data_IF_260432359387
#
_entry.id   IF_260432359387
#
_cell.length_a   1.000
_cell.length_b   1.000
_cell.length_c   1.000
_cell.angle_alpha   90.00
_cell.angle_beta   90.00
_cell.angle_gamma   90.00
#
_symmetry.space_group_name_H-M   'P 1'
#
loop_
_entity.id
_entity.type
_entity.pdbx_description
1 polymer ?
#
# COMPACT_ATOMS: atom_id res chain seq x y z
N UNK A 1 22.45 -8.56 19.09
CA UNK A 1 21.67 -8.20 19.96
C UNK A 1 19.63 -7.64 19.34
N UNK A 2 18.85 -8.44 19.91
CA UNK A 2 17.64 -7.85 18.67
C UNK A 2 17.21 -6.76 19.67
N UNK A 3 17.71 -5.16 18.99
CA UNK A 3 17.38 -4.50 19.11
C UNK A 3 16.03 -4.10 19.24
N UNK A 4 14.81 -3.76 20.60
CA UNK A 4 13.77 -3.57 20.48
C UNK A 4 13.36 -2.14 19.42
N UNK A 5 12.24 -2.60 18.49
CA UNK A 5 11.82 -1.84 17.80
C UNK A 5 10.79 -1.28 17.82
N UNK A 6 10.33 -1.56 19.39
CA UNK A 6 9.26 -0.62 19.89
C UNK A 6 9.87 1.11 20.11
N UNK A 7 8.29 2.04 20.17
CA UNK A 7 8.56 3.44 20.51
C UNK A 7 9.85 4.10 19.27
N UNK A 8 10.00 5.39 19.86
CA UNK A 8 10.81 5.87 18.54
C UNK A 8 12.07 6.02 18.19
N UNK A 9 12.85 5.16 19.18
CA UNK A 9 14.59 4.97 18.44
C UNK A 9 14.15 3.19 17.89
N UNK A 10 12.65 2.56 18.23
CA UNK A 10 12.59 1.55 16.91
C UNK A 10 12.32 2.06 15.18
N UNK A 11 11.88 2.93 15.56
CA UNK A 11 11.22 3.47 14.41
C UNK A 11 12.68 4.16 13.58
N UNK A 12 13.42 4.95 14.11
CA UNK A 12 14.65 5.65 13.88
C UNK A 12 15.82 4.53 13.30
N UNK A 13 15.83 3.34 13.93
CA UNK A 13 16.51 1.95 13.43
C UNK A 13 15.58 1.64 12.26
N UNK A 14 14.50 1.66 12.24
CA UNK A 14 14.00 1.45 11.13
C UNK A 14 14.69 2.01 9.73
N UNK A 15 14.16 3.54 10.16
CA UNK A 15 14.41 4.37 8.90
C UNK A 15 16.42 4.17 8.80
N UNK A 16 16.90 3.86 9.33
CA UNK A 16 18.35 3.98 9.36
C UNK A 16 18.85 2.72 8.50
N UNK A 17 18.33 1.42 7.89
CA UNK A 17 18.65 1.21 6.97
C UNK A 17 17.73 1.24 5.24
N UNK A 18 18.63 1.50 4.26
CA UNK A 18 18.33 1.91 3.07
C UNK A 18 17.93 0.06 2.49
N UNK A 19 17.04 -0.41 2.30
CA UNK A 19 16.73 -1.56 1.76
C UNK A 19 16.02 -2.11 0.41
N UNK A 20 16.57 -1.52 -0.54
CA UNK A 20 16.08 -1.92 -1.98
C UNK A 20 15.72 -3.50 -2.29
N UNK A 21 15.19 -3.82 -2.97
CA UNK A 21 14.41 -4.91 -3.10
C UNK A 21 15.58 -6.03 -3.49
N UNK A 22 15.35 -7.09 -2.72
CA UNK A 22 16.30 -8.41 -2.73
C UNK A 22 17.64 -7.72 -3.17
N UNK A 23 17.96 -6.89 -2.41
CA UNK A 23 19.39 -6.51 -1.53
C UNK A 23 19.81 -7.34 -0.65
N UNK A 24 21.15 -7.22 -0.04
CA UNK A 24 21.90 -8.06 0.97
C UNK A 24 20.92 -7.31 2.32
N UNK A 25 20.79 -6.15 2.33
CA UNK A 25 20.33 -5.53 3.44
C UNK A 25 19.03 -5.74 3.76
N UNK A 26 17.98 -6.01 2.61
CA UNK A 26 16.54 -6.18 2.42
C UNK A 26 16.33 -7.37 3.24
N UNK A 27 16.86 -8.59 2.83
CA UNK A 27 17.41 -10.21 3.45
C UNK A 27 17.95 -10.14 4.67
N UNK A 28 18.51 -9.19 5.13
CA UNK A 28 19.17 -9.07 6.46
C UNK A 28 18.46 -8.45 7.34
N UNK A 29 17.62 -7.43 7.12
CA UNK A 29 16.74 -6.61 8.08
C UNK A 29 15.41 -7.63 8.38
N UNK A 30 15.00 -8.35 7.56
CA UNK A 30 14.27 -9.25 7.89
C UNK A 30 14.48 -10.32 8.66
N UNK A 31 15.82 -10.93 8.62
CA UNK A 31 16.44 -12.12 9.55
C UNK A 31 16.89 -11.49 10.54
N UNK A 32 16.90 -10.50 11.09
CA UNK A 32 17.27 -9.84 12.19
C UNK A 32 16.23 -9.11 12.99
N UNK A 33 15.00 -8.61 12.59
CA UNK A 33 13.85 -8.07 13.16
C UNK A 33 12.74 -8.51 12.54
N UNK A 34 12.43 -9.12 11.50
CA UNK A 34 10.87 -9.88 11.24
C UNK A 34 11.22 -11.08 11.53
N UNK A 35 12.16 -12.29 11.02
CA UNK A 35 12.12 -14.11 11.28
C UNK A 35 12.02 -14.29 12.48
N UNK A 36 12.89 -13.30 13.61
CA UNK A 36 12.75 -14.03 14.83
C UNK A 36 10.96 -13.62 15.72
N UNK A 37 10.40 -12.77 15.10
CA UNK A 37 8.85 -13.28 15.52
C UNK A 37 8.41 -14.19 15.51
N UNK A 38 8.13 -14.70 16.95
CA UNK A 38 7.16 -15.84 17.40
C UNK A 38 6.29 -15.99 16.22
N UNK A 39 5.86 -16.74 15.27
CA UNK A 39 5.11 -17.92 14.20
C UNK A 39 5.29 -16.68 13.01
N UNK A 40 6.27 -16.14 13.03
CA UNK A 40 5.97 -15.51 11.50
C UNK A 40 6.61 -16.77 10.52
N UNK A 41 6.27 -16.35 9.17
CA UNK A 41 6.25 -17.67 8.11
C UNK A 41 6.67 -16.27 6.89
N UNK A 42 7.65 -17.29 6.21
CA UNK A 42 7.96 -16.76 4.64
C UNK A 42 7.15 -17.88 3.85
N UNK A 43 6.59 -16.96 2.54
CA UNK A 43 6.33 -17.49 1.62
C UNK A 43 7.43 -17.93 0.63
N UNK A 44 6.96 -18.46 -0.89
CA UNK A 44 7.76 -18.95 -1.76
C UNK A 44 8.45 -17.64 -2.51
N UNK A 45 7.86 -16.50 -2.07
CA UNK A 45 8.81 -15.36 -2.87
C UNK A 45 9.65 -14.67 -1.93
N UNK A 46 9.08 -14.79 -0.34
CA UNK A 46 9.54 -14.56 0.70
C UNK A 46 9.03 -12.98 1.36
N UNK A 47 7.95 -12.90 0.80
CA UNK A 47 6.90 -12.51 2.00
C UNK A 47 6.74 -12.86 3.20
N UNK A 48 6.82 -11.80 4.23
CA UNK A 48 6.29 -12.15 5.88
C UNK A 48 5.12 -12.52 6.33
N UNK A 49 4.41 -13.22 7.08
CA UNK A 49 2.98 -13.47 7.45
C UNK A 49 2.95 -13.78 8.53
N UNK A 50 2.25 -13.45 9.26
CA UNK A 50 1.39 -13.79 10.82
C UNK A 50 0.55 -13.52 11.37
N UNK A 51 -0.13 -14.64 11.60
CA UNK A 51 -1.44 -14.39 11.92
C UNK A 51 -1.61 -14.25 13.59
N UNK A 52 -2.73 -13.51 14.31
CA UNK A 52 -2.96 -13.10 15.32
C UNK A 52 -4.47 -12.84 15.55
N UNK A 53 -5.25 -14.09 16.68
CA UNK A 53 -6.26 -13.75 16.76
C UNK A 53 -6.81 -15.31 15.64
N UNK A 54 -8.01 -15.54 16.63
CA UNK A 54 -9.06 -16.68 16.01
C UNK A 54 -9.83 -16.54 14.33
N UNK A 55 -9.22 -16.75 13.48
CA UNK A 55 -10.36 -16.25 12.11
C UNK A 55 -9.77 -15.08 12.26
N UNK A 56 -8.78 -14.03 11.63
CA UNK A 56 -8.93 -12.73 11.55
C UNK A 56 -9.54 -12.43 10.45
N UNK A 57 -10.68 -11.47 10.11
CA UNK A 57 -11.29 -11.16 8.93
C UNK A 57 -10.60 -9.81 8.04
N UNK A 58 -9.49 -9.22 8.91
CA UNK A 58 -8.64 -7.72 8.60
C UNK A 58 -6.95 -8.45 8.35
N UNK A 59 -6.72 -7.85 7.43
CA UNK A 59 -5.52 -8.22 7.03
C UNK A 59 -4.84 -6.51 7.01
N UNK A 60 -3.36 -6.57 7.77
CA UNK A 60 -2.88 -5.45 7.83
C UNK A 60 -1.63 -5.56 6.88
N UNK A 61 -1.45 -4.76 6.40
CA UNK A 61 0.10 -5.06 5.39
C UNK A 61 0.99 -3.20 5.38
N UNK A 62 2.28 -3.62 5.04
CA UNK A 62 2.80 -2.49 4.31
C UNK A 62 4.48 -3.21 3.43
N UNK A 63 4.85 -2.89 3.06
CA UNK A 63 5.93 -3.13 1.99
C UNK A 63 7.41 -3.31 2.98
N UNK A 64 8.66 -3.95 2.72
CA UNK A 64 9.64 -3.79 3.24
C UNK A 64 10.94 -2.97 2.99
N UNK A 65 10.94 -3.19 1.14
CA UNK A 65 11.83 -2.58 0.69
C UNK A 65 11.66 -1.43 0.67
N UNK A 66 12.72 -0.93 -0.21
CA UNK A 66 12.57 0.98 0.11
C UNK A 66 13.20 0.94 -2.15
N UNK A 67 13.13 2.56 -1.78
CA UNK A 67 13.27 2.64 -3.48
C UNK A 67 14.90 2.94 -3.54
N UNK A 68 15.68 2.98 -2.36
CA UNK A 68 17.22 3.15 -2.21
C UNK A 68 17.88 2.41 -3.37
N UNK A 69 18.62 3.18 -4.34
CA UNK A 69 19.30 2.45 -5.41
C UNK A 69 20.66 1.67 -4.78
N UNK A 70 21.48 1.92 -3.51
CA UNK A 70 22.48 1.10 -2.82
C UNK A 70 22.23 0.73 -1.47
N UNK A 71 21.30 -0.61 -0.82
CA UNK A 71 21.35 -0.88 0.11
C UNK A 71 22.68 -0.28 1.23
N UNK A 72 22.05 -0.59 2.06
CA UNK A 72 23.29 -0.11 3.87
C UNK A 72 22.68 0.55 4.61
N UNK A 73 23.69 1.04 5.22
CA UNK A 73 23.05 2.01 6.48
C UNK A 73 23.04 3.29 6.16
N UNK A 74 22.49 4.00 6.59
CA UNK A 74 22.03 5.61 6.21
C UNK A 74 21.63 6.56 8.00
N UNK A 75 21.97 7.66 7.76
CA UNK A 75 22.16 8.64 9.15
C UNK A 75 20.58 9.04 9.25
N UNK A 76 19.94 9.62 9.96
CA UNK A 76 18.63 9.71 10.58
C UNK A 76 18.64 10.57 11.69
N UNK A 77 17.80 11.96 11.06
CA UNK A 77 18.09 12.66 12.29
C UNK A 77 16.27 13.56 12.43
N UNK A 78 16.18 13.57 13.55
CA UNK A 78 14.85 14.27 14.28
C UNK A 78 14.73 15.47 14.31
N UNK A 79 14.18 16.80 13.58
CA UNK A 79 14.43 17.95 14.11
C UNK A 79 13.82 18.36 15.04
N UNK A 80 13.84 20.15 15.35
CA UNK A 80 12.75 20.45 16.74
C UNK A 80 11.26 20.12 16.85
N UNK A 81 10.77 20.04 15.32
CA UNK A 81 9.26 20.07 15.01
C UNK A 81 8.76 18.38 14.93
N UNK A 82 10.11 17.27 15.37
CA UNK A 82 9.73 15.87 15.20
C UNK A 82 9.42 15.25 13.79
N UNK A 83 9.80 15.70 12.93
CA UNK A 83 10.02 15.71 11.52
C UNK A 83 11.62 14.66 10.94
N UNK A 84 11.12 13.97 11.04
CA UNK A 84 12.40 12.31 10.37
C UNK A 84 12.78 12.96 9.41
N UNK A 85 14.08 12.68 8.72
CA UNK A 85 14.71 12.74 7.89
C UNK A 85 16.26 12.21 7.29
N UNK A 86 16.89 12.04 6.27
CA UNK A 86 18.08 12.56 6.21
C UNK A 86 18.97 12.79 6.24
N UNK A 87 20.42 12.25 7.13
CA UNK A 87 21.57 13.38 7.59
C UNK A 87 22.30 13.60 6.03
N UNK A 88 22.34 14.46 5.34
CA UNK A 88 23.05 14.84 4.01
C UNK A 88 22.28 13.37 3.01
N UNK A 89 20.89 13.68 2.53
CA UNK A 89 20.89 12.90 1.95
C UNK A 89 21.29 13.16 0.08
N UNK A 90 21.31 12.21 -0.55
CA UNK A 90 21.61 12.86 -2.05
C UNK A 90 20.58 11.76 -3.11
N UNK A 91 21.13 11.98 -4.59
CA UNK A 91 20.35 11.11 -5.59
C UNK A 91 20.22 9.74 -5.43
N UNK A 92 19.88 8.64 -5.34
CA UNK A 92 19.61 7.53 -4.95
C UNK A 92 19.37 7.06 -3.89
N UNK A 93 18.92 8.26 -2.81
CA UNK A 93 18.91 7.71 -1.45
C UNK A 93 17.51 8.00 -0.93
N UNK A 94 16.71 7.41 -0.33
CA UNK A 94 15.27 7.75 0.10
C UNK A 94 15.51 8.08 1.73
N UNK A 95 14.63 8.10 2.46
CA UNK A 95 14.21 8.33 4.28
C UNK A 95 13.96 6.77 4.04
N UNK A 96 13.13 6.03 3.31
CA UNK A 96 12.57 4.87 3.48
C UNK A 96 10.95 4.74 4.57
N UNK A 97 10.66 5.95 4.92
CA UNK A 97 9.25 6.27 5.52
C UNK A 97 8.06 5.29 4.70
N UNK A 98 8.40 5.55 3.31
CA UNK A 98 7.63 4.47 2.34
C UNK A 98 8.76 3.11 2.46
N UNK A 99 8.74 2.17 3.15
CA UNK A 99 7.41 1.79 4.29
C UNK A 99 7.76 1.44 4.95
N UNK A 100 8.91 2.33 5.75
CA UNK A 100 9.22 1.83 7.45
C UNK A 100 8.58 2.53 8.30
N UNK A 101 7.38 3.08 7.81
CA UNK A 101 5.75 4.12 8.94
C UNK A 101 5.27 2.38 9.21
N UNK A 102 4.76 2.05 8.05
CA UNK A 102 4.14 1.24 8.03
C UNK A 102 4.63 0.06 8.77
N UNK A 103 5.47 -0.43 8.52
CA UNK A 103 6.19 -1.44 9.38
C UNK A 103 6.33 -1.09 10.20
N UNK A 104 6.71 0.12 11.17
CA UNK A 104 6.63 0.03 12.66
C UNK A 104 5.38 0.15 13.11
N UNK A 105 4.49 0.45 12.53
CA UNK A 105 2.99 0.73 13.18
C UNK A 105 2.89 -0.97 13.26
N UNK A 106 3.09 -1.90 12.35
CA UNK A 106 2.67 -3.44 12.24
C UNK A 106 3.40 -3.92 13.13
N UNK A 107 4.35 -3.47 13.43
CA UNK A 107 5.19 -4.22 14.58
C UNK A 107 4.73 -3.77 16.04
N UNK A 108 4.36 -2.52 16.07
CA UNK A 108 3.96 -2.53 17.69
C UNK A 108 2.68 -2.95 17.38
N UNK A 109 1.41 -2.80 16.44
CA UNK A 109 0.12 -3.79 16.90
C UNK A 109 0.91 -5.32 17.03
N UNK A 110 1.54 -5.68 16.58
CA UNK A 110 2.16 -7.20 16.47
C UNK A 110 2.47 -7.15 18.05
N UNK A 111 3.31 -6.57 18.51
CA UNK A 111 3.68 -6.18 20.09
C UNK A 111 2.46 -6.22 21.14
N UNK A 112 1.23 -5.66 20.83
CA UNK A 112 0.34 -5.41 21.30
C UNK A 112 -0.52 -6.64 21.01
N UNK A 113 -0.68 -7.85 20.01
CA UNK A 113 -0.85 -8.89 20.05
C UNK A 113 -2.61 -8.19 19.26
N UNK A 114 -2.75 -7.07 18.61
CA UNK A 114 -3.63 -7.32 18.02
C UNK A 114 -4.20 -7.90 17.04
N UNK A 115 -5.45 -8.43 17.31
CA UNK A 115 -5.87 -9.11 16.00
C UNK A 115 -5.78 -9.27 14.36
N UNK A 116 -5.65 -9.92 13.32
CA UNK A 116 -5.22 -9.80 11.92
C UNK A 116 -4.45 -10.37 11.71
N UNK A 117 -4.38 -10.89 9.89
CA UNK A 117 -3.68 -11.20 9.45
C UNK A 117 -2.70 -10.34 8.69
N UNK A 118 -1.10 -10.40 9.54
CA UNK A 118 -0.27 -9.01 9.19
C UNK A 118 0.68 -9.89 7.92
N UNK A 119 0.61 -8.73 6.41
CA UNK A 119 1.56 -9.33 5.60
C UNK A 119 2.39 -8.24 5.24
N UNK A 120 4.18 -8.23 5.39
CA UNK A 120 4.95 -7.85 5.06
C UNK A 120 5.29 -7.96 3.33
N UNK A 121 4.97 -7.24 2.70
CA UNK A 121 5.26 -7.57 0.91
C UNK A 121 6.96 -7.01 0.77
N UNK A 122 7.65 -7.37 0.14
CA UNK A 122 8.38 -7.97 -0.67
C UNK A 122 8.27 -7.17 -2.09
N UNK A 123 9.25 -6.18 -2.82
CA UNK A 123 9.17 -5.80 -4.24
C UNK A 123 7.98 -5.18 -4.56
N UNK A 124 7.18 -4.39 -3.73
CA UNK A 124 6.10 -2.96 -3.81
C UNK A 124 6.96 -2.30 -4.90
N UNK A 125 8.11 -1.74 -4.31
CA UNK A 125 8.53 -0.71 -5.21
C UNK A 125 9.12 -1.01 -6.73
N UNK A 126 9.11 -2.45 -6.80
CA UNK A 126 9.00 -3.17 -8.31
C UNK A 126 7.72 -3.67 -8.55
N UNK A 127 6.57 -3.25 -8.35
CA UNK A 127 5.35 -3.47 -8.90
C UNK A 127 4.96 -4.65 -8.40
N UNK A 128 4.77 -4.21 -6.91
CA UNK A 128 4.08 -5.08 -6.28
C UNK A 128 4.07 -6.66 -6.25
N UNK A 129 5.12 -6.54 -6.12
CA UNK A 129 5.69 -8.53 -7.45
C UNK A 129 5.30 -9.65 -5.75
N UNK A 130 5.66 -8.93 -4.73
CA UNK A 130 5.12 -9.69 -3.25
C UNK A 130 3.96 -9.93 -3.76
N UNK A 131 2.80 -9.57 -3.64
CA UNK A 131 1.59 -9.42 -3.23
C UNK A 131 0.94 -9.75 -4.35
N UNK A 132 1.50 -9.96 -5.85
CA UNK A 132 1.14 -10.41 -7.33
C UNK A 132 1.12 -12.26 -7.09
N UNK A 133 2.11 -12.51 -6.30
CA UNK A 133 2.77 -13.60 -6.21
C UNK A 133 1.75 -14.45 -4.98
N UNK A 134 1.21 -13.65 -4.20
CA UNK A 134 0.38 -14.16 -3.03
C UNK A 134 -1.58 -14.51 -4.02
N UNK A 135 -1.48 -13.77 -4.54
CA UNK A 135 -2.59 -13.59 -5.25
C UNK A 135 -2.76 -14.75 -6.15
N UNK A 136 -1.56 -14.84 -6.73
CA UNK A 136 -1.57 -15.89 -8.05
C UNK A 136 -1.54 -17.49 -7.62
N UNK A 137 -0.44 -17.38 -5.99
CA UNK A 137 0.02 -19.09 -5.74
C UNK A 137 -0.84 -19.63 -4.46
N UNK A 138 -0.98 -18.18 -3.78
CA UNK A 138 -1.61 -18.58 -2.15
C UNK A 138 -3.35 -17.94 -1.93
N UNK A 139 -4.11 -17.77 -3.44
CA UNK A 139 -5.01 -16.76 -2.40
C UNK A 139 -5.92 -17.24 -1.79
N UNK A 140 -5.75 -18.23 -1.52
CA UNK A 140 -6.60 -19.41 -0.10
C UNK A 140 -6.04 -18.36 1.01
N UNK A 141 -4.94 -18.03 1.30
CA UNK A 141 -4.37 -16.86 2.41
C UNK A 141 -5.36 -15.67 2.63
N UNK A 142 -5.86 -15.22 1.43
CA UNK A 142 -6.81 -14.33 1.50
C UNK A 142 -8.70 -15.20 1.74
N UNK A 143 -8.35 -16.01 2.23
CA UNK A 143 -9.54 -16.39 2.58
C UNK A 143 -10.06 -16.17 3.61
N UNK A 144 -11.68 -15.70 3.42
CA UNK A 144 -12.30 -15.18 4.39
C UNK A 144 -11.52 -13.58 5.33
N UNK A 145 -10.50 -12.86 4.01
CA UNK A 145 -10.43 -11.65 5.21
C UNK A 145 -11.78 -10.67 4.60
N UNK A 146 -11.52 -9.93 5.03
CA UNK A 146 -13.27 -8.68 4.37
C UNK A 146 -12.02 -7.47 4.26
N UNK A 147 -11.30 -7.30 5.09
CA UNK A 147 -10.48 -6.02 4.74
C UNK A 147 -9.20 -6.17 4.47
N UNK A 148 -8.76 -5.19 3.63
CA UNK A 148 -6.83 -5.18 3.68
C UNK A 148 -6.84 -3.75 3.81
N UNK A 149 -6.30 -3.68 4.87
CA UNK A 149 -5.68 -1.90 5.01
C UNK A 149 -4.42 -2.28 4.88
N UNK A 150 -3.74 -1.09 3.74
CA UNK A 150 -2.31 -0.76 3.75
C UNK A 150 -2.03 0.39 4.82
N UNK A 151 -0.64 0.55 5.65
CA UNK A 151 -0.04 1.29 5.95
C UNK A 151 1.04 2.48 5.07
N UNK A 152 0.74 2.69 3.72
CA UNK A 152 1.48 3.03 2.99
C UNK A 152 1.10 4.18 1.73
N UNK A 153 0.61 5.19 2.12
CA UNK A 153 -0.08 6.55 1.67
C UNK A 153 0.94 7.60 2.82
N UNK A 154 1.23 8.02 1.65
CA UNK A 154 1.53 9.66 2.02
C UNK A 154 0.89 10.73 2.77
N UNK A 155 1.03 11.61 3.81
CA UNK A 155 -0.06 12.47 4.20
C UNK A 155 -0.23 12.28 5.14
N UNK A 156 -1.76 12.43 6.10
CA UNK A 156 -1.79 12.70 7.41
C UNK A 156 -3.54 12.66 7.55
N UNK A 157 -4.38 12.04 6.58
CA UNK A 157 -5.50 11.57 6.97
C UNK A 157 -6.21 11.20 5.31
N UNK A 158 -6.03 10.51 4.97
CA UNK A 158 -6.64 9.68 3.62
C UNK A 158 -7.23 8.63 4.14
N UNK A 159 -7.96 8.23 3.60
CA UNK A 159 -7.97 6.95 3.75
C UNK A 159 -8.59 6.35 2.11
N UNK A 160 -7.72 5.71 1.63
CA UNK A 160 -8.10 5.87 -0.28
C UNK A 160 -9.60 4.64 -0.55
N UNK A 161 -10.01 5.23 -1.17
CA UNK A 161 -11.01 4.66 -1.78
C UNK A 161 -10.82 3.62 -3.38
N UNK A 162 -10.38 4.46 -4.01
CA UNK A 162 -9.58 3.96 -5.81
C UNK A 162 -8.14 3.82 -5.18
N UNK A 163 -7.38 2.76 -6.05
CA UNK A 163 -6.49 2.57 -6.67
C UNK A 163 -6.12 2.02 -8.25
N UNK A 164 -5.51 3.10 -9.01
CA UNK A 164 -5.23 3.02 -9.92
C UNK A 164 -6.21 3.63 -10.42
N UNK A 165 -7.21 2.30 -11.60
CA UNK A 165 -8.20 2.44 -12.10
C UNK A 165 -9.29 2.21 -11.96
N UNK A 166 -9.74 1.43 -10.62
CA UNK A 166 -11.06 1.20 -9.80
C UNK A 166 -11.29 1.42 -8.45
N UNK A 167 -12.48 1.41 -8.40
CA UNK A 167 -12.92 1.47 -6.58
C UNK A 167 -12.30 -0.13 -6.14
N UNK A 168 -11.26 0.40 -5.05
CA UNK A 168 -11.04 -1.16 -4.36
C UNK A 168 -11.48 -1.16 -3.11
N UNK A 169 -12.43 -0.03 -2.23
CA UNK A 169 -13.12 0.24 -1.09
C UNK A 169 -14.01 0.61 -1.43
N UNK A 170 -14.89 0.57 -0.35
CA UNK A 170 -16.51 1.35 -0.30
C UNK A 170 -16.02 2.72 0.20
N UNK A 171 -16.85 3.62 -0.24
CA UNK A 171 -17.28 5.18 0.79
C UNK A 171 -17.62 4.83 2.16
N UNK A 172 -18.58 3.72 2.10
CA UNK A 172 -18.76 3.45 3.67
C UNK A 172 -17.67 2.76 4.44
N UNK A 173 -16.78 1.82 4.18
CA UNK A 173 -15.77 1.69 4.49
C UNK A 173 -14.90 2.65 5.31
N UNK A 174 -14.36 3.20 3.88
CA UNK A 174 -13.33 4.29 4.10
C UNK A 174 -14.33 5.27 5.34
N UNK A 175 -15.29 6.03 5.35
CA UNK A 175 -15.54 7.13 6.38
C UNK A 175 -16.21 6.01 7.56
N UNK A 176 -16.28 4.79 7.81
CA UNK A 176 -16.14 4.48 9.40
C UNK A 176 -15.06 4.19 9.60
N UNK A 177 -13.91 3.74 8.78
CA UNK A 177 -12.39 3.88 9.31
C UNK A 177 -11.90 5.21 9.89
N UNK A 178 -11.94 6.06 9.18
CA UNK A 178 -12.07 7.59 9.28
C UNK A 178 -12.38 8.30 10.59
N UNK A 179 -13.89 7.96 10.69
CA UNK A 179 -14.91 8.14 11.67
C UNK A 179 -14.28 7.47 12.75
N UNK A 180 -13.67 5.93 13.30
CA UNK A 180 -13.17 5.78 14.09
C UNK A 180 -11.57 6.13 14.52
N UNK A 181 -11.00 6.37 13.77
CA UNK A 181 -9.33 7.33 13.83
C UNK A 181 -9.72 8.48 14.35
N UNK A 182 -10.57 9.05 13.73
CA UNK A 182 -10.72 10.60 14.19
C UNK A 182 -11.40 10.46 15.60
N UNK A 183 -11.88 9.77 15.97
CA UNK A 183 -13.21 9.02 17.65
C UNK A 183 -11.87 8.77 18.75
N UNK A 184 -10.84 8.29 17.73
CA UNK A 184 -9.67 7.78 18.89
C UNK A 184 -8.53 8.85 18.81
N UNK A 185 -8.12 9.95 18.54
CA UNK A 185 -7.67 11.18 18.22
C UNK A 185 -8.24 12.42 17.83
N UNK A 186 -8.23 13.31 18.48
CA UNK A 186 -8.85 14.46 18.04
C UNK A 186 -8.43 15.68 17.00
N UNK A 187 -6.85 15.59 16.83
CA UNK A 187 -5.85 16.20 16.23
C UNK A 187 -6.00 15.88 14.66
N UNK A 188 -6.73 14.53 15.00
CA UNK A 188 -6.74 13.51 13.31
C UNK A 188 -8.26 14.17 12.38
N UNK A 189 -7.74 14.13 11.13
CA UNK A 189 -8.72 14.48 9.98
C UNK A 189 -8.60 13.71 8.90
N UNK A 190 -8.41 12.19 9.06
CA UNK A 190 -9.06 11.06 8.36
C UNK A 190 -10.28 11.20 7.48
N UNK A 191 -10.32 11.14 5.85
CA UNK A 191 -11.09 11.47 5.54
C UNK A 191 -10.82 10.33 4.25
N UNK A 192 -12.00 9.50 3.46
CA UNK A 192 -12.13 9.08 2.28
C UNK A 192 -11.18 9.99 1.02
N UNK A 193 -10.63 9.25 0.43
CA UNK A 193 -9.47 10.13 -0.80
C UNK A 193 -9.82 9.08 -1.99
N UNK A 194 -10.04 9.30 -3.08
CA UNK A 194 -10.20 9.01 -4.76
C UNK A 194 -9.16 8.96 -5.63
N UNK A 195 -7.81 9.49 -5.05
CA UNK A 195 -6.63 10.00 -5.79
C UNK A 195 -5.26 8.63 -5.40
N UNK A 196 -5.99 7.74 -4.74
CA UNK A 196 -5.47 6.47 -4.93
C UNK A 196 -3.96 5.91 -6.06
N UNK A 197 -2.96 5.67 -5.46
CA UNK A 197 -1.93 4.79 -6.90
C UNK A 197 -2.38 3.89 -6.79
N UNK A 198 -1.36 2.97 -7.60
CA UNK A 198 -1.27 1.46 -7.44
C UNK A 198 -0.46 0.87 -6.24
N UNK A 199 -0.89 -0.05 -5.42
CA UNK A 199 0.24 -0.62 -4.55
C UNK A 199 -0.67 -2.21 -4.19
N UNK A 200 0.02 -2.87 -3.04
CA UNK A 200 0.08 -4.26 -2.79
C UNK A 200 -1.43 -4.58 -2.46
N UNK A 201 -2.07 -3.59 -2.15
CA UNK A 201 -3.63 -4.22 -1.97
C UNK A 201 -4.74 -4.22 -3.03
N UNK A 202 -4.17 -3.10 -3.85
CA UNK A 202 -4.98 -3.65 -5.27
C UNK A 202 -5.12 -4.93 -5.89
N UNK A 203 -3.69 -5.47 -5.54
CA UNK A 203 -3.51 -6.98 -6.19
C UNK A 203 -5.21 -7.59 -5.60
N UNK A 204 -5.22 -7.12 -4.31
CA UNK A 204 -6.63 -8.49 -3.57
C UNK A 204 -7.99 -7.63 -3.97
N UNK A 205 -7.77 -6.74 -4.46
CA UNK A 205 -9.61 -6.17 -4.87
C UNK A 205 -10.40 -7.09 -5.68
N UNK A 206 -9.93 -8.09 -6.59
CA UNK A 206 -10.68 -8.95 -7.07
C UNK A 206 -11.15 -9.54 -6.04
N UNK A 207 -10.46 -9.90 -4.71
CA UNK A 207 -10.87 -11.38 -3.77
C UNK A 207 -10.86 -10.64 -2.48
N UNK A 208 -10.91 -9.69 -1.98
CA UNK A 208 -11.37 -8.91 -0.67
C UNK A 208 -12.20 -7.51 -0.97
N UNK A 209 -13.27 -7.82 -0.24
CA UNK A 209 -14.42 -6.55 -0.02
C UNK A 209 -13.38 -5.53 -0.34
N UNK A 210 -13.16 -4.95 0.90
CA UNK A 210 -12.40 -3.65 1.24
C UNK A 210 -10.73 -3.27 0.82
N UNK A 211 -10.62 -3.26 0.01
CA UNK A 211 -8.66 -2.64 -0.05
C UNK A 211 -8.45 -1.65 -0.13
N UNK A 212 -8.16 -0.78 1.26
CA UNK A 212 -7.35 0.54 1.29
C UNK A 212 -6.01 0.68 1.61
N UNK A 213 -5.66 2.00 1.50
CA UNK A 213 -4.34 2.30 1.69
C UNK A 213 -4.47 3.72 2.97
N UNK A 214 -4.10 3.81 3.75
CA UNK A 214 -3.92 4.90 4.93
C UNK A 214 -2.93 5.39 5.06
N UNK A 215 -2.97 6.74 5.21
CA UNK A 215 -1.88 8.09 5.61
C UNK A 215 -1.30 7.63 6.61
N UNK A 216 0.19 7.73 6.55
CA UNK A 216 0.26 7.00 7.64
C UNK A 216 1.72 8.43 7.99
N UNK A 217 1.95 9.63 7.40
CA UNK A 217 2.69 10.92 7.64
C UNK A 217 3.88 11.22 7.13
N UNK A 218 4.57 10.23 6.26
CA UNK A 218 5.38 10.65 5.03
C UNK A 218 4.64 11.42 4.13
N UNK A 219 5.69 12.32 3.40
CA UNK A 219 5.71 13.08 2.73
C UNK A 219 6.81 13.19 1.75
N UNK A 220 6.66 13.72 0.32
CA UNK A 220 8.16 13.45 -0.36
C UNK A 220 8.63 12.41 -0.56
N UNK A 221 7.55 11.33 -1.01
CA UNK A 221 8.42 9.96 -1.10
C UNK A 221 9.66 9.89 -2.59
N UNK A 222 10.16 8.84 -2.12
CA UNK A 222 11.03 8.27 -3.76
C UNK A 222 11.90 9.05 -3.79
N UNK A 223 12.72 9.65 -2.59
CA UNK A 223 13.74 10.83 -2.69
C UNK A 223 14.24 11.08 -1.57
N UNK A 224 15.29 12.00 -1.49
CA UNK A 224 16.92 12.33 -0.66
C UNK A 224 15.84 13.52 0.40
N UNK A 225 14.59 13.69 -0.07
CA UNK A 225 13.72 14.90 0.42
C UNK A 225 12.66 14.33 1.25
N UNK A 226 12.93 13.14 1.17
CA UNK A 226 11.67 12.34 2.07
C UNK A 226 11.88 12.89 3.40
N UNK A 227 10.12 12.94 3.97
CA UNK A 227 10.46 13.37 5.49
C UNK A 227 9.19 12.40 6.31
N UNK A 228 9.57 12.24 7.39
CA UNK A 228 8.52 11.81 8.14
C UNK A 228 8.01 12.36 9.40
N UNK A 229 6.43 12.79 9.52
CA UNK A 229 6.01 12.75 10.80
C UNK A 229 5.83 12.22 11.79
N UNK A 230 7.18 11.73 13.08
CA UNK A 230 7.16 11.06 13.83
C UNK A 230 5.81 10.88 15.13
N UNK A 231 5.68 12.41 15.24
CA UNK A 231 4.27 12.83 16.10
C UNK A 231 2.73 12.36 15.51
N UNK A 232 3.30 12.26 13.83
CA UNK A 232 1.93 11.69 13.71
C UNK A 232 1.92 10.20 13.87
N UNK A 233 2.91 9.75 13.21
CA UNK A 233 3.00 8.46 13.00
C UNK A 233 3.11 7.23 14.50
N UNK A 234 3.59 7.71 15.78
CA UNK A 234 3.47 7.52 16.88
C UNK A 234 1.88 7.63 17.65
N UNK A 235 0.96 8.87 17.00
CA UNK A 235 -0.42 9.09 17.01
C UNK A 235 -1.19 7.93 16.66
N UNK A 236 -0.81 7.89 15.42
CA UNK A 236 -1.24 6.51 14.42
C UNK A 236 -1.64 4.92 15.09
N UNK A 237 0.22 5.03 15.38
CA UNK A 237 -0.05 3.39 16.53
C UNK A 237 -0.44 3.46 17.62
N UNK A 238 -0.83 4.65 18.36
CA UNK A 238 -1.87 4.92 19.53
C UNK A 238 -3.53 4.38 19.19
N UNK A 239 -3.69 5.43 18.59
CA UNK A 239 -5.40 4.51 17.69
C UNK A 239 -5.28 3.24 17.19
N UNK A 240 -4.27 2.83 16.31
CA UNK A 240 -4.04 1.45 15.93
C UNK A 240 -4.49 0.34 16.70
N UNK A 241 -3.73 0.48 18.30
CA UNK A 241 -3.33 -0.53 19.38
C UNK A 241 -5.08 -0.32 20.32
N UNK A 242 -6.21 1.16 19.81
CA UNK A 242 -7.45 0.48 20.36
C UNK A 242 -8.21 0.65 19.62
N UNK A 243 -8.38 0.59 18.11
CA UNK A 243 -9.53 0.41 16.96
C UNK A 243 -9.73 -1.14 17.15
N UNK A 244 -11.18 -0.69 17.32
CA UNK A 244 -11.84 -2.11 17.21
C UNK A 244 -12.32 -2.54 15.67
N UNK A 245 -11.41 -3.53 14.84
CA UNK A 245 -12.02 -3.25 13.37
C UNK A 245 -13.12 -4.20 12.77
N UNK A 246 -13.73 -4.81 14.47
CA UNK A 246 -14.63 -6.05 13.74
C UNK A 246 -16.20 -4.65 13.88
N UNK A 247 -15.79 -3.26 13.69
CA UNK A 247 -16.87 -2.49 13.79
C UNK A 247 -17.12 -2.08 12.22
N UNK A 248 -15.95 -2.07 11.77
CA UNK A 248 -15.56 -1.23 10.49
C UNK A 248 -16.97 -2.19 9.67
N UNK A 249 -17.23 -0.87 8.36
CA UNK A 249 -18.02 -1.32 7.62
C UNK A 249 -17.98 -2.54 6.18
N UNK A 250 -18.27 -3.38 6.30
CA UNK A 250 -17.94 -3.96 4.86
C UNK A 250 -19.07 -3.87 3.91
N UNK A 251 -19.12 -3.21 2.88
CA UNK A 251 -20.22 -3.12 2.02
C UNK A 251 -19.98 -3.60 0.20
N UNK A 252 -18.77 -3.21 0.18
CA UNK A 252 -18.28 -3.56 -1.50
C UNK A 252 -18.64 -4.81 -1.74
N UNK A 253 -19.24 -5.36 -2.80
CA UNK A 253 -19.05 -6.44 -3.60
C UNK A 253 -17.79 -6.64 -4.41
N UNK A 254 -16.79 -7.81 -3.90
CA UNK A 254 -15.23 -7.83 -4.87
C UNK A 254 -15.90 -8.49 -6.64
N UNK A 255 -16.66 -8.78 -6.69
CA UNK A 255 -17.55 -9.84 -7.85
C UNK A 255 -18.38 -8.62 -8.90
N UNK A 256 -18.74 -7.55 -8.31
CA UNK A 256 -19.11 -6.58 -9.47
C UNK A 256 -18.37 -5.77 -9.82
N UNK A 257 -18.12 -5.36 -10.79
CA UNK A 257 -17.60 -4.71 -11.46
C UNK A 257 -18.63 -2.71 -11.19
N UNK A 258 -17.62 -1.99 -10.87
CA UNK A 258 -17.91 -0.58 -9.87
C UNK A 258 -18.22 -0.04 -11.47
N UNK A 259 -19.53 0.48 -11.54
CA UNK A 259 -19.89 1.26 -12.80
C UNK A 259 -19.22 2.93 -12.35
N UNK A 260 -18.30 3.51 -12.10
CA UNK A 260 -17.63 4.50 -12.38
C UNK A 260 -17.55 5.06 -13.27
N UNK A 261 -16.90 4.28 -14.43
CA UNK A 261 -16.52 5.08 -15.75
C UNK A 261 -17.77 5.99 -15.95
N UNK A 262 -18.43 6.35 -15.56
CA UNK A 262 -19.37 7.76 -15.72
C UNK A 262 -19.05 9.09 -15.74
N UNK A 263 -18.27 9.00 -14.23
CA UNK A 263 -17.42 10.14 -13.69
C UNK A 263 -16.74 11.02 -14.28
N UNK A 264 -15.66 10.49 -15.32
CA UNK A 264 -14.53 10.83 -16.16
C UNK A 264 -15.31 11.13 -17.10
N UNK A 265 -15.69 10.70 -17.91
CA UNK A 265 -16.47 10.83 -19.78
C UNK A 265 -16.91 12.67 -19.40
N UNK A 266 -17.99 13.59 -18.01
CA UNK A 266 -18.44 13.93 -18.74
C UNK A 266 -17.47 15.63 -18.08
N UNK A 267 -16.67 15.40 -17.64
CA UNK A 267 -15.59 16.27 -16.77
C UNK A 267 -14.69 16.86 -18.06
N UNK A 268 -14.06 15.62 -19.23
CA UNK A 268 -13.15 16.46 -20.10
C UNK A 268 -13.60 16.36 -22.06
N UNK A 269 -14.53 16.53 -21.89
CA UNK A 269 -14.97 16.48 -23.52
C UNK A 269 -14.87 17.74 -23.90
N UNK A 270 -13.62 18.75 -23.54
CA UNK A 270 -12.93 19.95 -23.81
C UNK A 270 -11.46 19.69 -23.59
N UNK A 271 -10.93 18.51 -22.62
CA UNK A 271 -9.53 18.94 -22.96
C UNK A 271 -9.01 16.81 -23.36
N UNK A 272 -9.16 15.78 -23.37
CA UNK A 272 -9.21 14.45 -23.18
C UNK A 272 -8.72 14.64 -24.71
N UNK A 273 -9.70 15.29 -25.67
CA UNK A 273 -9.31 14.84 -27.44
C UNK A 273 -8.28 15.82 -27.77
N UNK A 274 -7.49 17.14 -27.49
CA UNK A 274 -6.66 17.10 -27.60
C UNK A 274 -5.11 16.59 -26.61
N UNK A 275 -5.18 15.49 -26.01
CA UNK A 275 -4.15 14.75 -25.65
C UNK A 275 -3.97 13.67 -25.73
N UNK A 276 -5.12 12.99 -26.31
CA UNK A 276 -5.40 11.79 -27.06
C UNK A 276 -4.85 12.09 -28.62
N UNK A 277 -5.16 12.75 -28.60
CA UNK A 277 -4.46 13.80 -30.35
C UNK A 277 -2.90 13.69 -30.11
N UNK A 278 -2.49 14.23 -29.42
CA UNK A 278 -0.80 14.50 -29.11
C UNK A 278 -0.04 12.77 -28.60
N UNK A 279 -0.93 12.67 -28.30
CA UNK A 279 -0.61 10.60 -27.71
C UNK A 279 -0.76 10.24 -28.99
N UNK A 280 -1.64 9.98 -29.94
CA UNK A 280 -2.24 9.45 -31.13
C UNK A 280 -0.39 10.25 -32.40
N UNK A 281 -0.22 11.77 -32.15
CA UNK A 281 0.56 11.66 -32.99
C UNK A 281 2.11 12.02 -32.97
N UNK A 282 2.14 11.55 -31.58
CA UNK A 282 3.53 11.21 -30.83
C UNK A 282 3.81 9.82 -30.08
N UNK A 283 3.49 8.48 -30.54
CA UNK A 283 3.23 7.52 -29.74
C UNK A 283 4.94 7.12 -28.79
N UNK A 284 5.62 7.04 -29.79
CA UNK A 284 6.93 6.55 -29.19
C UNK A 284 7.73 7.47 -28.12
N UNK A 285 7.23 8.90 -28.01
CA UNK A 285 7.41 10.01 -27.30
C UNK A 285 6.37 9.54 -25.60
N UNK A 286 5.01 9.18 -25.81
CA UNK A 286 4.11 8.70 -24.76
C UNK A 286 5.41 7.56 -24.58
N UNK A 287 5.00 6.94 -24.96
CA UNK A 287 5.38 4.89 -24.68
C UNK A 287 6.62 5.57 -23.93
N UNK A 288 7.73 6.49 -24.50
CA UNK A 288 9.00 6.36 -23.36
C UNK A 288 9.01 7.22 -22.33
N UNK A 289 7.86 8.37 -22.02
CA UNK A 289 7.41 9.12 -21.03
C UNK A 289 6.41 8.00 -20.09
N UNK A 290 5.70 7.12 -20.63
CA UNK A 290 5.30 6.05 -19.62
C UNK A 290 6.26 4.98 -19.08
N UNK A 291 7.31 4.48 -20.03
CA UNK A 291 8.51 4.19 -19.29
C UNK A 291 8.92 4.87 -18.13
N UNK A 292 9.28 6.09 -18.51
CA UNK A 292 10.00 6.66 -17.35
C UNK A 292 9.26 6.99 -15.91
N UNK A 293 7.82 6.87 -15.64
CA UNK A 293 6.99 6.41 -15.07
C UNK A 293 6.50 5.05 -14.55
N UNK A 294 7.47 4.24 -15.03
CA UNK A 294 7.58 2.76 -14.28
C UNK A 294 6.10 2.01 -15.18
N UNK A 295 5.79 2.47 -15.86
CA UNK A 295 4.31 1.85 -16.87
C UNK A 295 5.36 1.38 -17.67
N UNK A 296 5.18 -0.54 -17.88
CA UNK A 296 5.71 -1.29 -18.26
C UNK A 296 4.81 -1.77 -19.48
N UNK A 297 5.25 -2.33 -20.53
CA UNK A 297 3.85 -2.91 -21.48
C UNK A 297 3.22 -3.93 -21.19
N UNK A 298 3.00 -4.67 -20.10
CA UNK A 298 2.72 -5.72 -19.82
C UNK A 298 1.22 -4.99 -18.75
N UNK A 299 1.64 -3.94 -18.57
CA UNK A 299 0.70 -2.63 -18.02
C UNK A 299 -0.59 -2.41 -18.80
N UNK A 300 0.11 -2.16 -19.85
CA UNK A 300 -0.61 -1.37 -20.91
C UNK A 300 -1.14 -2.42 -21.69
N UNK A 301 -0.61 -3.72 -21.90
CA UNK A 301 -1.44 -5.07 -22.34
C UNK A 301 -2.82 -5.45 -21.38
N UNK A 302 -2.50 -5.46 -20.00
CA UNK A 302 -3.40 -5.31 -19.09
C UNK A 302 -4.24 -4.99 -19.24
N UNK A 303 -4.31 -3.19 -19.67
CA UNK A 303 -5.32 -2.54 -19.47
C UNK A 303 -6.18 -2.25 -20.45
N UNK A 304 -5.46 -2.91 -21.78
CA UNK A 304 -5.59 -2.98 -23.66
C UNK A 304 -6.98 -4.55 -23.29
N UNK A 305 -6.28 -5.39 -22.63
CA UNK A 305 -7.55 -6.58 -22.20
C UNK A 305 -8.50 -6.45 -21.44
N UNK A 306 -8.66 -5.75 -20.43
CA UNK A 306 -9.77 -5.26 -19.50
C UNK A 306 -10.39 -4.88 -20.50
N UNK A 307 -10.10 -3.21 -21.23
CA UNK A 307 -10.62 -2.68 -22.48
C UNK A 307 -11.60 -3.79 -23.38
N UNK A 308 -10.98 -4.62 -24.23
CA UNK A 308 -10.91 -5.48 -24.91
C UNK A 308 -12.32 -6.78 -24.16
N UNK A 309 -12.57 -6.72 -22.88
CA UNK A 309 -12.93 -7.90 -22.68
C UNK A 309 -14.64 -7.46 -21.79
N UNK A 310 -14.42 -5.95 -21.70
CA UNK A 310 -15.52 -5.16 -22.01
C UNK A 310 -16.72 -4.75 -22.66
N UNK A 311 -16.48 -4.47 -24.51
CA UNK A 311 -16.81 -5.38 -25.29
C UNK A 311 -17.43 -6.58 -25.95
N UNK A 312 -17.23 -7.16 -25.50
CA UNK A 312 -17.11 -9.35 -25.54
C UNK A 312 -18.55 -9.31 -24.74
N UNK A 313 -19.04 -8.76 -23.81
CA UNK A 313 -20.22 -9.01 -22.85
C UNK A 313 -21.83 -9.51 -23.86
N UNK A 314 -21.24 -10.14 -25.50
CA UNK A 314 -22.60 -10.32 -25.90
C UNK A 314 -22.72 -11.82 -26.79
N UNK A 315 -21.96 -13.10 -25.04
CA UNK A 315 -22.20 -14.11 -25.23
C UNK A 315 -24.02 -14.44 -25.75
N UNK A 316 -24.43 -14.77 -26.50
CA UNK A 316 -25.31 -15.51 -26.66
C UNK A 316 -25.52 -17.35 -26.62
N UNK A 317 -25.78 -17.93 -25.69
CA UNK A 317 -26.26 -19.44 -25.97
C UNK A 317 -26.93 -19.43 -27.14
N UNK A 318 -25.79 -20.43 -28.03
CA UNK A 318 -26.22 -21.16 -29.42
C UNK A 318 -27.26 -22.33 -28.71
N UNK A 319 -28.64 -22.21 -28.54
CA UNK A 319 -29.70 -23.55 -28.58
C UNK A 319 -29.62 -24.42 -29.23
N UNK A 320 -29.23 -25.86 -29.07
CA UNK A 320 -29.71 -26.84 -29.15
C UNK A 320 -30.73 -27.16 -30.48
N UNK A 321 -30.34 -27.38 -31.73
CA UNK A 321 -31.08 -28.53 -32.54
C UNK A 321 -30.31 -29.43 -33.19
#
# INVERSE_FOLDING_TARGET
MTDDLTGRSGLLEILSWARPHDSATERAFCREYLDPIPGMRADGFGNRMLMIGDQPRTLWSCHVDTVAAVGGPQSVGIDEHGIAQLCGGKAGMSLGADDGAGLWIMLGMIAARRPGLYLFHRGEEEGCLGSCWIQHHTPELLKDIEAAIAFDRAGLGDVITHQSYGRTCSDAFAASLASALNGLNGDFRYAPDDTGVYTDTNEYAGLVPECTNLSVGYQRQHGPRETLDVTHCEKLLAAMLELDASQLVIERDPSIEADDRWGWFDRDRGRGDAFAEAVADHPLLAAWMLEQCGVTLDDFQMALWAEEMDEDAGYRPLMAS
#
